data_IF_433061047668
#
_entry.id   IF_433061047668
#
_cell.length_a   1.000
_cell.length_b   1.000
_cell.length_c   1.000
_cell.angle_alpha   90.00
_cell.angle_beta   90.00
_cell.angle_gamma   90.00
#
_symmetry.space_group_name_H-M   'P 1'
#
loop_
_entity.id
_entity.type
_entity.pdbx_description
1 polymer ?
#
# COMPACT_ATOMS: atom_id res chain seq x y z
N UNK A 1 -29.94 8.36 4.91
CA UNK A 1 -30.86 9.06 5.87
C UNK A 1 -30.41 8.49 6.87
N UNK A 2 -30.38 9.76 7.28
CA UNK A 2 -29.76 10.12 9.01
C UNK A 2 -30.36 11.31 9.08
N UNK A 3 -31.74 11.57 9.27
CA UNK A 3 -33.23 12.44 9.80
C UNK A 3 -34.09 11.64 9.11
N UNK A 4 -34.68 11.40 10.70
CA UNK A 4 -35.83 11.04 11.22
C UNK A 4 -35.94 11.27 12.13
N UNK A 5 -37.57 11.01 12.72
CA UNK A 5 -37.92 11.70 14.36
C UNK A 5 -37.57 10.41 15.09
N UNK A 6 -37.71 10.39 16.22
CA UNK A 6 -37.01 9.35 17.17
C UNK A 6 -37.96 8.40 16.87
N UNK A 7 -37.31 6.77 17.10
CA UNK A 7 -38.07 5.90 16.93
C UNK A 7 -38.66 5.26 15.07
N UNK A 8 -38.46 6.46 14.04
CA UNK A 8 -38.44 5.81 12.87
C UNK A 8 -37.81 5.37 12.54
N UNK A 9 -36.74 4.90 12.69
CA UNK A 9 -35.47 4.14 12.14
C UNK A 9 -36.03 3.05 11.64
N UNK A 10 -36.07 2.46 10.43
CA UNK A 10 -36.46 0.97 9.63
C UNK A 10 -35.29 0.08 10.61
N UNK A 11 -34.34 0.52 11.60
CA UNK A 11 -33.61 -0.40 12.13
C UNK A 11 -34.41 -0.77 13.69
N UNK A 12 -35.22 0.01 14.01
CA UNK A 12 -36.09 0.55 15.34
C UNK A 12 -36.82 -1.17 15.62
N UNK A 13 -36.71 -1.70 16.48
CA UNK A 13 -36.81 -2.93 17.05
C UNK A 13 -36.70 -4.32 16.44
N UNK A 14 -35.77 -3.77 15.32
CA UNK A 14 -35.12 -5.47 14.47
C UNK A 14 -33.81 -5.70 15.30
N UNK A 15 -34.38 -7.08 15.51
CA UNK A 15 -32.94 -7.79 16.53
C UNK A 15 -31.92 -7.84 15.10
N UNK A 16 -30.66 -8.20 15.20
CA UNK A 16 -29.76 -7.96 14.50
C UNK A 16 -29.32 -9.71 14.34
N UNK A 17 -29.35 -10.48 13.23
CA UNK A 17 -28.73 -12.45 13.20
C UNK A 17 -27.35 -12.30 13.47
N UNK A 18 -26.38 -11.26 13.27
CA UNK A 18 -24.90 -11.60 13.61
C UNK A 18 -24.70 -11.69 15.56
N UNK A 19 -25.56 -10.93 16.25
CA UNK A 19 -25.30 -10.72 17.45
C UNK A 19 -26.13 -10.57 18.59
N UNK A 20 -27.70 -10.43 18.01
CA UNK A 20 -28.78 -10.88 18.66
C UNK A 20 -29.19 -9.46 19.76
N UNK A 21 -28.71 -7.97 19.19
CA UNK A 21 -29.02 -7.00 19.69
C UNK A 21 -29.92 -6.42 18.94
N UNK A 22 -30.76 -5.76 19.56
CA UNK A 22 -32.03 -4.79 18.82
C UNK A 22 -31.23 -3.27 18.24
N UNK A 23 -32.34 -2.86 17.19
CA UNK A 23 -31.83 -1.32 16.67
C UNK A 23 -30.96 -1.19 15.73
N UNK A 24 -30.32 -2.55 14.75
CA UNK A 24 -30.23 -2.30 13.82
C UNK A 24 -29.65 -3.64 12.65
N UNK A 25 -29.08 -3.30 11.76
CA UNK A 25 -29.39 -4.47 10.45
C UNK A 25 -28.03 -5.22 10.89
N UNK A 26 -28.20 -6.63 10.23
CA UNK A 26 -26.94 -7.53 10.13
C UNK A 26 -25.73 -6.61 9.49
N UNK A 27 -25.68 -6.09 8.27
CA UNK A 27 -24.70 -5.41 7.69
C UNK A 27 -24.19 -4.47 8.33
N UNK A 28 -24.78 -3.38 9.17
CA UNK A 28 -24.49 -2.84 10.45
C UNK A 28 -23.72 -3.08 11.25
N UNK A 29 -23.73 -4.60 11.88
CA UNK A 29 -23.24 -4.66 12.95
C UNK A 29 -22.16 -4.48 13.30
N UNK A 30 -21.58 -3.68 14.66
CA UNK A 30 -20.35 -3.34 15.23
C UNK A 30 -19.74 -4.75 15.89
N UNK A 31 -20.16 -5.65 16.51
CA UNK A 31 -19.84 -6.59 17.05
C UNK A 31 -18.99 -8.27 16.20
N UNK A 32 -19.22 -7.33 15.08
CA UNK A 32 -18.58 -8.38 14.03
C UNK A 32 -17.75 -7.49 12.61
N UNK A 33 -17.22 -6.43 12.97
CA UNK A 33 -15.94 -5.97 12.72
C UNK A 33 -14.81 -6.89 12.88
N UNK A 34 -14.05 -7.77 11.95
CA UNK A 34 -13.19 -9.07 12.01
C UNK A 34 -11.83 -8.10 13.13
N UNK A 35 -12.20 -9.18 14.14
CA UNK A 35 -10.65 -8.88 14.77
C UNK A 35 -9.41 -9.62 14.30
N UNK A 36 -9.10 -8.84 12.96
CA UNK A 36 -8.03 -8.23 12.48
C UNK A 36 -7.07 -7.55 13.52
N UNK A 37 -6.40 -9.30 13.96
CA UNK A 37 -5.37 -8.50 15.15
C UNK A 37 -4.65 -7.57 14.38
N UNK A 38 -4.88 -6.25 14.94
CA UNK A 38 -4.08 -4.94 14.57
C UNK A 38 -2.42 -5.47 15.32
N UNK A 39 -1.93 -6.08 13.87
CA UNK A 39 -0.53 -5.84 14.07
C UNK A 39 0.00 -4.72 14.31
N UNK A 40 0.57 -4.41 15.28
CA UNK A 40 0.95 -3.15 15.87
C UNK A 40 2.20 -3.15 14.21
N UNK A 41 2.16 -2.83 13.04
CA UNK A 41 3.64 -2.66 12.15
C UNK A 41 4.19 -1.29 12.75
N UNK A 42 4.93 -1.69 13.61
CA UNK A 42 6.32 -0.59 13.64
C UNK A 42 6.19 0.29 12.04
N UNK A 43 6.03 1.72 13.10
CA UNK A 43 5.58 2.72 11.81
C UNK A 43 6.84 3.34 11.09
N UNK A 44 7.77 2.16 10.94
CA UNK A 44 9.07 2.08 10.41
C UNK A 44 9.28 1.05 8.91
N UNK A 45 8.52 -0.02 8.72
CA UNK A 45 8.67 -0.32 7.37
C UNK A 45 8.05 0.06 6.58
N UNK A 46 8.32 1.21 5.56
CA UNK A 46 8.25 1.50 4.16
C UNK A 46 8.89 0.51 3.60
N UNK A 47 8.83 -1.40 3.35
CA UNK A 47 9.48 -1.84 2.62
C UNK A 47 9.47 -1.22 1.04
N UNK A 48 10.59 -1.12 0.44
CA UNK A 48 10.78 -0.57 -0.92
C UNK A 48 10.66 -2.35 -1.12
N UNK A 49 9.49 -2.52 -1.86
CA UNK A 49 9.34 -3.64 -2.33
C UNK A 49 9.91 -3.82 -3.90
N UNK A 50 11.37 -4.33 -4.15
CA UNK A 50 12.34 -4.60 -5.28
C UNK A 50 11.58 -6.15 -5.52
N UNK A 51 11.21 -6.46 -6.96
CA UNK A 51 10.61 -7.83 -7.40
C UNK A 51 12.18 -7.99 -7.86
N UNK A 52 12.28 -8.97 -7.31
CA UNK A 52 13.64 -9.60 -7.87
C UNK A 52 13.19 -10.55 -9.44
N UNK A 53 14.00 -10.23 -10.44
CA UNK A 53 13.15 -11.16 -11.87
C UNK A 53 14.56 -12.13 -11.22
N UNK A 54 14.11 -13.27 -11.87
CA UNK A 54 14.77 -14.67 -11.72
C UNK A 54 14.42 -15.39 -13.23
N UNK A 55 15.33 -15.76 -13.64
CA UNK A 55 15.17 -17.28 -14.55
C UNK A 55 15.82 -18.31 -14.39
N UNK A 56 14.96 -19.23 -13.70
CA UNK A 56 15.59 -20.81 -14.01
C UNK A 56 16.89 -21.12 -13.33
N UNK A 57 16.89 -22.27 -12.72
CA UNK A 57 18.04 -22.82 -11.99
C UNK A 57 17.47 -24.15 -11.78
N UNK A 58 18.55 -25.57 -12.63
CA UNK A 58 17.99 -27.05 -12.66
C UNK A 58 18.10 -27.86 -11.34
N UNK A 59 17.70 -28.97 -11.64
CA UNK A 59 17.34 -29.92 -10.79
C UNK A 59 18.60 -30.46 -10.71
N UNK A 60 19.00 -30.79 -9.32
CA UNK A 60 19.92 -31.52 -8.66
C UNK A 60 19.51 -32.93 -8.11
N UNK A 61 19.96 -34.41 -8.69
CA UNK A 61 19.82 -35.29 -7.70
C UNK A 61 21.19 -35.43 -6.58
N UNK A 62 20.74 -35.55 -5.50
CA UNK A 62 21.35 -35.71 -4.45
C UNK A 62 22.03 -37.64 -4.34
N UNK A 63 22.98 -38.48 -4.94
CA UNK A 63 22.76 -39.74 -4.13
C UNK A 63 23.99 -39.75 -2.99
N UNK A 64 23.84 -40.38 -2.17
CA UNK A 64 24.61 -41.07 -0.93
C UNK A 64 23.56 -41.79 -0.73
N UNK A 65 25.38 -43.16 0.13
CA UNK A 65 24.54 -44.81 0.15
C UNK A 65 24.33 -45.01 1.49
N UNK A 66 23.25 -45.96 1.56
CA UNK A 66 22.98 -47.52 2.55
C UNK A 66 22.48 -46.30 3.86
N UNK A 67 21.33 -46.49 4.43
CA UNK A 67 20.56 -47.48 5.81
C UNK A 67 19.26 -46.90 5.43
N UNK A 68 18.64 -47.77 4.70
CA UNK A 68 16.55 -47.58 4.65
C UNK A 68 16.65 -46.50 4.17
N UNK A 69 16.92 -45.55 3.37
CA UNK A 69 15.97 -44.40 2.88
C UNK A 69 14.77 -44.73 2.18
N UNK A 70 14.16 -44.34 3.15
CA UNK A 70 12.65 -44.25 2.46
C UNK A 70 12.57 -43.22 1.64
N UNK A 71 13.28 -43.24 0.34
CA UNK A 71 12.89 -42.34 -0.71
C UNK A 71 11.49 -42.13 -0.78
N UNK A 72 11.44 -40.29 -0.45
CA UNK A 72 9.74 -40.10 -0.24
C UNK A 72 9.88 -39.10 -0.96
N UNK A 73 9.22 -39.26 -2.11
CA UNK A 73 8.93 -38.48 -3.61
C UNK A 73 7.76 -37.12 -3.33
N UNK A 74 8.27 -36.05 -2.59
CA UNK A 74 7.72 -34.94 -2.86
C UNK A 74 6.90 -34.09 -4.14
N UNK A 75 5.68 -34.32 -4.19
CA UNK A 75 5.54 -33.46 -5.44
C UNK A 75 4.94 -31.99 -5.33
N UNK A 76 6.28 -31.04 -5.47
CA UNK A 76 6.31 -29.47 -5.68
C UNK A 76 4.73 -28.84 -6.79
N UNK A 77 3.76 -29.11 -6.02
CA UNK A 77 2.69 -28.49 -7.29
C UNK A 77 1.93 -27.07 -7.03
N UNK A 78 2.17 -26.17 -8.22
CA UNK A 78 1.79 -24.59 -7.80
C UNK A 78 -0.15 -24.86 -8.36
N UNK A 79 -0.19 -24.73 -7.37
CA UNK A 79 -1.79 -24.66 -7.36
C UNK A 79 -2.48 -23.72 -6.06
N UNK A 80 -3.04 -23.22 -6.15
CA UNK A 80 -3.82 -22.19 -5.03
C UNK A 80 -4.86 -22.62 -4.15
N UNK A 81 -4.14 -23.36 -3.16
CA UNK A 81 -4.83 -24.33 -2.33
C UNK A 81 -3.93 -24.19 -1.17
N UNK A 82 -4.58 -24.52 0.25
CA UNK A 82 -3.72 -24.59 1.52
C UNK A 82 -2.81 -25.08 1.42
N UNK A 83 -1.25 -25.24 1.68
CA UNK A 83 -0.31 -26.31 1.59
C UNK A 83 -0.58 -27.20 3.19
N UNK A 84 -0.22 -28.43 3.13
CA UNK A 84 -0.55 -29.26 4.23
C UNK A 84 1.25 -28.65 5.28
N UNK A 85 1.73 -28.81 4.73
CA UNK A 85 3.04 -28.34 5.37
C UNK A 85 3.33 -26.61 4.92
N UNK A 86 4.00 -25.85 6.45
CA UNK A 86 4.24 -24.54 6.00
C UNK A 86 5.71 -24.62 5.76
N UNK A 87 6.55 -23.60 5.61
CA UNK A 87 7.53 -23.50 5.41
C UNK A 87 8.57 -23.53 6.07
N UNK A 88 8.16 -23.38 7.83
CA UNK A 88 8.72 -23.31 8.91
C UNK A 88 8.69 -24.85 8.81
N UNK A 89 7.63 -25.98 8.62
CA UNK A 89 7.66 -27.17 8.89
C UNK A 89 8.84 -28.02 8.17
N UNK A 90 8.54 -27.38 7.01
CA UNK A 90 9.19 -27.98 5.87
C UNK A 90 11.43 -27.66 6.04
N UNK A 91 11.55 -26.81 6.38
CA UNK A 91 12.59 -25.89 7.16
C UNK A 91 12.88 -27.73 8.37
N UNK A 92 12.34 -27.63 9.22
CA UNK A 92 12.20 -28.35 10.39
C UNK A 92 12.39 -29.86 10.04
N UNK A 93 12.06 -30.53 9.14
CA UNK A 93 12.04 -31.63 8.55
C UNK A 93 13.09 -31.76 7.90
N UNK A 94 13.89 -30.91 7.31
CA UNK A 94 14.68 -30.82 6.38
C UNK A 94 13.96 -31.44 4.59
N UNK A 95 12.87 -31.30 4.71
CA UNK A 95 12.40 -31.28 3.10
C UNK A 95 13.24 -30.59 2.23
N UNK A 96 13.00 -29.24 2.48
CA UNK A 96 13.56 -28.08 1.84
C UNK A 96 14.86 -27.72 2.21
N UNK A 97 16.12 -27.81 1.64
CA UNK A 97 17.11 -26.62 2.53
C UNK A 97 17.49 -25.47 1.17
N UNK A 98 17.68 -24.48 2.01
CA UNK A 98 17.58 -22.96 1.22
C UNK A 98 19.25 -22.72 0.96
N UNK A 99 19.90 -23.38 -0.01
CA UNK A 99 20.88 -22.96 -1.06
C UNK A 99 21.66 -21.70 -1.13
N UNK A 100 20.50 -20.93 -1.87
CA UNK A 100 20.91 -19.65 -2.16
C UNK A 100 20.20 -18.61 -1.12
N UNK A 101 20.93 -18.69 -0.17
CA UNK A 101 20.54 -17.15 0.47
C UNK A 101 20.92 -15.94 -0.08
N UNK A 102 20.37 -15.36 -1.52
CA UNK A 102 20.54 -14.37 -1.72
C UNK A 102 20.73 -13.11 -0.74
N UNK A 103 22.08 -12.83 -0.15
CA UNK A 103 22.19 -11.78 0.91
C UNK A 103 21.49 -10.09 0.21
N UNK A 104 20.34 -10.30 -0.09
CA UNK A 104 19.93 -8.88 0.05
C UNK A 104 20.14 -8.55 0.81
N UNK A 105 21.39 -7.75 0.54
CA UNK A 105 21.90 -7.11 1.92
C UNK A 105 20.57 -5.47 2.19
N UNK A 106 20.46 -5.75 3.67
CA UNK A 106 19.09 -5.19 3.54
C UNK A 106 19.93 -3.79 3.49
N UNK A 107 19.43 -3.01 2.64
CA UNK A 107 20.41 -1.60 2.28
C UNK A 107 19.29 -0.97 3.10
N UNK A 108 20.02 0.06 4.22
CA UNK A 108 19.01 0.45 5.50
C UNK A 108 18.56 1.77 3.99
N UNK A 109 17.65 2.05 4.53
CA UNK A 109 16.93 2.95 4.35
C UNK A 109 17.77 4.72 4.19
N UNK A 110 18.11 5.01 5.17
CA UNK A 110 19.47 6.17 5.10
C UNK A 110 20.30 6.00 3.90
N UNK A 111 20.59 4.84 3.31
CA UNK A 111 22.19 4.23 2.72
C UNK A 111 21.27 4.67 0.82
N UNK A 112 19.94 4.07 1.26
CA UNK A 112 18.90 4.31 -0.30
C UNK A 112 18.96 5.69 -0.59
N UNK A 113 18.32 6.68 0.65
CA UNK A 113 18.67 7.74 0.57
C UNK A 113 19.52 8.76 -0.03
N UNK A 114 20.49 8.19 1.08
CA UNK A 114 22.14 8.89 0.56
C UNK A 114 22.44 8.45 -0.82
N UNK A 115 21.95 7.38 -1.69
CA UNK A 115 22.69 6.60 -2.30
C UNK A 115 22.07 7.58 -3.92
N UNK A 116 20.23 8.07 -3.40
CA UNK A 116 19.74 8.40 -4.53
C UNK A 116 18.99 9.88 -4.24
N UNK A 117 19.75 10.56 -3.63
CA UNK A 117 19.55 11.71 -2.73
C UNK A 117 18.82 12.81 -3.92
N UNK A 118 19.18 13.09 -5.23
CA UNK A 118 18.64 13.57 -6.41
C UNK A 118 17.21 13.61 -6.63
N UNK A 119 16.84 11.97 -6.55
CA UNK A 119 15.55 11.71 -6.52
C UNK A 119 14.14 12.01 -5.34
N UNK A 120 15.04 12.16 -4.00
CA UNK A 120 14.51 11.98 -3.01
C UNK A 120 14.32 13.55 -2.92
N UNK A 121 15.21 14.82 -3.55
CA UNK A 121 14.88 16.14 -2.97
C UNK A 121 14.04 16.85 -3.99
N UNK A 122 13.18 17.79 -3.12
CA UNK A 122 12.28 18.63 -3.96
C UNK A 122 10.72 17.81 -4.12
N UNK A 123 10.10 18.41 -5.06
CA UNK A 123 9.15 18.30 -6.12
C UNK A 123 9.87 17.39 -7.47
N UNK A 124 10.65 18.07 -7.66
CA UNK A 124 11.08 17.51 -9.30
C UNK A 124 11.02 18.34 -10.42
N UNK A 125 11.97 18.95 -11.23
CA UNK A 125 11.32 19.35 -12.38
C UNK A 125 11.29 18.12 -13.50
N UNK A 126 10.47 18.33 -14.96
CA UNK A 126 10.55 17.65 -15.75
C UNK A 126 11.72 17.97 -16.99
N UNK A 127 12.45 17.29 -17.18
CA UNK A 127 13.55 17.67 -18.11
C UNK A 127 13.32 18.04 -19.75
N UNK A 128 12.14 17.91 -20.16
CA UNK A 128 11.35 17.94 -21.35
C UNK A 128 11.00 19.30 -21.57
N UNK A 129 11.09 19.62 -22.71
CA UNK A 129 10.96 21.23 -23.72
C UNK A 129 8.88 21.58 -22.74
N UNK A 130 8.85 22.99 -22.36
CA UNK A 130 7.79 23.46 -22.06
C UNK A 130 6.81 22.91 -22.76
N UNK A 131 5.76 22.52 -21.61
CA UNK A 131 4.25 22.07 -21.79
C UNK A 131 3.49 22.87 -22.66
N UNK A 132 3.16 22.36 -23.48
CA UNK A 132 1.76 23.24 -24.73
C UNK A 132 0.68 22.76 -23.77
N UNK A 133 0.07 23.51 -23.63
CA UNK A 133 -1.93 23.63 -23.23
C UNK A 133 -2.33 23.65 -24.77
N UNK A 134 -2.96 22.84 -24.77
CA UNK A 134 -3.81 22.85 -26.60
C UNK A 134 -4.92 22.99 -25.73
N UNK A 135 -5.97 23.78 -26.39
CA UNK A 135 -7.24 24.51 -26.62
C UNK A 135 -8.11 24.05 -27.54
N UNK A 136 -9.29 24.18 -27.46
CA UNK A 136 -10.52 23.66 -28.52
C UNK A 136 -9.97 24.91 -29.41
N UNK A 137 -10.68 24.62 -31.30
CA UNK A 137 -10.35 25.94 -31.89
C UNK A 137 -11.58 27.17 -31.31
N UNK A 138 -12.52 26.99 -30.76
CA UNK A 138 -13.58 27.78 -30.12
C UNK A 138 -13.36 28.09 -28.58
N UNK A 139 -12.42 27.74 -28.28
CA UNK A 139 -12.64 27.65 -26.86
C UNK A 139 -12.43 29.03 -26.70
N UNK A 140 -13.77 29.58 -25.30
CA UNK A 140 -13.72 31.27 -24.91
C UNK A 140 -12.95 31.26 -23.76
N UNK A 141 -12.23 32.08 -23.58
CA UNK A 141 -11.46 32.36 -21.94
C UNK A 141 -12.69 32.67 -20.91
N UNK A 142 -12.42 32.41 -20.24
CA UNK A 142 -13.45 32.50 -18.61
C UNK A 142 -13.01 33.13 -17.46
N UNK A 143 -13.64 34.24 -16.87
CA UNK A 143 -12.66 35.11 -15.48
C UNK A 143 -13.88 34.52 -14.76
N UNK A 144 -13.11 33.87 -13.54
CA UNK A 144 -13.88 33.68 -12.53
C UNK A 144 -13.73 34.47 -11.57
N UNK A 145 -14.44 35.02 -10.64
CA UNK A 145 -14.32 36.05 -9.35
C UNK A 145 -13.46 35.65 -8.19
N UNK A 146 -12.28 35.49 -7.54
CA UNK A 146 -11.65 34.84 -6.52
C UNK A 146 -13.13 34.26 -5.50
N UNK A 147 -12.28 33.35 -5.19
CA UNK A 147 -13.48 33.03 -3.61
C UNK A 147 -13.09 33.14 -2.50
N UNK A 148 -14.01 33.68 -1.73
CA UNK A 148 -13.66 33.75 0.09
C UNK A 148 -12.96 33.20 0.41
N UNK A 149 -12.00 33.41 0.92
CA UNK A 149 -11.37 32.65 1.85
C UNK A 149 -11.28 32.79 3.14
N UNK A 150 -12.04 31.97 4.11
CA UNK A 150 -12.24 31.97 5.61
C UNK A 150 -10.58 33.13 6.37
N UNK A 151 -11.35 34.05 7.20
CA UNK A 151 -10.31 34.34 7.89
C UNK A 151 -8.84 33.93 8.38
N UNK A 152 -9.51 32.94 9.18
CA UNK A 152 -8.35 31.95 9.98
C UNK A 152 -7.78 30.98 8.86
N UNK A 153 -7.57 31.10 7.65
CA UNK A 153 -6.73 30.61 6.85
C UNK A 153 -6.11 31.47 5.86
N UNK A 154 -6.51 32.74 5.43
CA UNK A 154 -5.84 33.68 4.91
C UNK A 154 -3.85 33.82 5.37
N UNK A 155 -3.76 33.80 6.63
CA UNK A 155 -2.32 33.43 6.96
C UNK A 155 -1.34 32.51 5.88
N UNK A 156 -1.93 31.32 6.53
CA UNK A 156 -1.86 29.63 6.26
C UNK A 156 -1.55 29.69 4.75
N UNK A 157 -2.52 30.22 3.67
CA UNK A 157 -2.33 30.41 2.32
C UNK A 157 -1.21 31.30 1.44
N UNK A 158 -1.58 32.58 2.55
CA UNK A 158 -0.35 33.66 2.19
C UNK A 158 1.17 33.30 2.31
N UNK A 159 1.48 32.22 3.33
CA UNK A 159 2.45 31.47 3.89
C UNK A 159 2.79 30.69 2.40
N UNK A 160 1.67 29.92 2.17
CA UNK A 160 2.42 29.13 1.01
C UNK A 160 2.39 29.37 -0.12
N UNK A 161 1.74 30.40 -1.08
CA UNK A 161 1.41 31.16 -1.81
C UNK A 161 3.24 31.91 -2.31
N UNK A 162 4.00 32.48 -0.95
CA UNK A 162 5.44 33.30 -0.64
C UNK A 162 6.35 32.28 -0.81
N UNK A 163 5.73 30.76 0.08
CA UNK A 163 6.72 29.77 -0.32
C UNK A 163 7.00 29.10 -1.87
N UNK A 164 5.65 28.89 -2.40
CA UNK A 164 5.67 28.45 -4.08
C UNK A 164 6.45 29.62 -4.61
N UNK A 165 6.51 30.84 -4.75
CA UNK A 165 6.84 31.60 -5.49
C UNK A 165 8.43 32.23 -5.42
N UNK A 166 8.59 31.78 -4.16
CA UNK A 166 9.95 31.36 -3.80
C UNK A 166 11.08 30.20 -4.58
N UNK A 167 9.87 29.16 -4.70
CA UNK A 167 10.58 27.70 -5.31
C UNK A 167 10.49 27.74 -6.66
N UNK A 168 9.52 28.81 -7.40
CA UNK A 168 9.82 29.36 -8.62
C UNK A 168 8.68 28.80 -9.26
N UNK A 169 7.70 27.73 -8.56
CA UNK A 169 6.59 27.26 -8.78
C UNK A 169 5.35 27.89 -9.38
N UNK A 170 5.52 29.03 -8.74
CA UNK A 170 3.91 30.06 -9.18
C UNK A 170 5.18 31.79 -9.71
N UNK A 171 4.13 32.21 -10.56
CA UNK A 171 4.46 33.88 -10.85
C UNK A 171 3.72 34.79 -10.75
N UNK A 172 3.83 36.16 -10.31
CA UNK A 172 2.38 37.09 -10.31
C UNK A 172 2.40 37.20 -11.98
N UNK A 173 1.15 37.10 -12.20
CA UNK A 173 0.90 37.46 -13.56
C UNK A 173 0.58 38.95 -13.78
N UNK A 174 1.09 39.85 -14.74
CA UNK A 174 1.05 40.98 -14.73
C UNK A 174 -0.46 41.63 -15.82
#
# INVERSE_FOLDING_TARGET
>A
GRKHKPRECPAYGKVCTKCNKKNHFAAKCFQNSKNIHEMKVPENELDIYIDSVTEKVQENELNSDSMNKNVEIFYVVNVKSKPILGLKGCLELKLIERIDAIECSKISKNELIKQYKDVFTGTGEFPDEPYHITLKDNAIPVIHPPRRVPQALQLKLKETLDKLEKEKNCVKSK
#
